data_IF_415045189451
#
_entry.id   IF_415045189451
#
_cell.length_a   1.000
_cell.length_b   1.000
_cell.length_c   1.000
_cell.angle_alpha   90.00
_cell.angle_beta   90.00
_cell.angle_gamma   90.00
#
_symmetry.space_group_name_H-M   'P 1'
#
loop_
_entity.id
_entity.type
_entity.pdbx_description
1 polymer ?
#
# COMPACT_ATOMS: atom_id res chain seq x y z
N UNK A 1 -14.49 45.95 5.28
CA UNK A 1 -13.29 45.31 5.11
C UNK A 1 -13.04 44.64 6.28
N UNK A 2 -13.44 43.17 5.85
CA UNK A 2 -13.25 41.83 7.50
C UNK A 2 -11.74 41.83 7.84
N UNK A 3 -11.38 42.02 8.74
CA UNK A 3 -10.20 41.63 9.16
C UNK A 3 -10.09 40.19 9.25
N UNK A 4 -9.57 39.74 8.37
CA UNK A 4 -9.54 37.91 8.31
C UNK A 4 -8.76 37.25 9.62
N UNK A 5 -8.93 36.93 10.90
CA UNK A 5 -7.90 36.60 11.46
C UNK A 5 -6.80 35.31 10.89
N UNK A 6 -5.96 35.62 10.76
CA UNK A 6 -4.84 34.69 10.97
C UNK A 6 -4.26 33.92 12.33
N UNK A 7 -4.48 32.73 11.96
CA UNK A 7 -4.11 31.98 13.55
C UNK A 7 -3.32 30.78 12.88
N UNK A 8 -2.79 29.83 14.23
CA UNK A 8 -2.03 29.02 13.90
C UNK A 8 -3.12 27.63 14.63
N UNK A 9 -3.15 26.67 14.04
CA UNK A 9 -3.36 25.59 14.16
C UNK A 9 -3.09 24.47 14.44
N UNK A 10 -3.22 23.66 15.41
CA UNK A 10 -2.06 22.10 15.72
C UNK A 10 -3.15 21.30 15.43
N UNK A 11 -3.65 20.19 14.89
CA UNK A 11 -3.70 19.12 14.17
C UNK A 11 -3.01 17.76 14.84
N UNK A 12 -3.33 16.77 15.93
CA UNK A 12 -2.93 15.80 15.96
C UNK A 12 -1.81 15.87 16.97
N UNK A 13 -0.64 14.96 17.53
CA UNK A 13 -0.50 13.55 16.46
C UNK A 13 -2.05 12.59 16.39
N UNK A 14 -2.35 12.53 17.72
CA UNK A 14 -3.41 11.49 17.58
C UNK A 14 -5.10 12.77 17.59
N UNK A 15 -5.67 12.19 16.57
CA UNK A 15 -6.81 13.03 16.22
C UNK A 15 -7.74 11.97 15.56
N UNK A 16 -9.19 12.40 15.77
CA UNK A 16 -10.29 11.68 14.81
C UNK A 16 -10.69 11.47 13.52
N UNK A 17 -10.15 12.33 13.41
CA UNK A 17 -9.99 12.91 11.50
C UNK A 17 -8.93 12.43 11.02
N UNK A 18 -7.57 11.71 11.49
CA UNK A 18 -6.30 11.36 11.23
C UNK A 18 -6.60 9.34 11.50
N UNK A 19 -5.89 8.94 10.48
CA UNK A 19 -5.89 7.02 10.37
C UNK A 19 -4.69 6.71 11.02
N UNK A 20 -3.68 7.73 11.15
CA UNK A 20 -2.36 7.31 12.04
C UNK A 20 -1.95 8.60 12.24
N UNK A 21 -1.21 8.33 13.48
CA UNK A 21 -0.32 9.03 14.31
C UNK A 21 0.63 10.71 13.63
N UNK A 22 0.24 11.33 13.31
CA UNK A 22 0.65 12.62 12.42
C UNK A 22 0.97 13.86 12.92
N UNK A 23 1.26 14.98 12.92
CA UNK A 23 0.75 16.28 13.35
C UNK A 23 1.34 17.08 12.42
N UNK A 24 -0.16 17.95 12.13
CA UNK A 24 0.07 18.98 11.20
C UNK A 24 0.04 20.59 11.75
N UNK A 25 0.80 21.29 11.99
CA UNK A 25 0.88 22.72 12.22
C UNK A 25 0.33 22.92 10.67
N UNK A 26 -0.39 24.07 11.31
CA UNK A 26 -1.48 24.61 10.15
C UNK A 26 -1.44 26.44 10.27
N UNK A 27 -0.94 27.22 9.11
CA UNK A 27 -1.29 28.54 8.95
C UNK A 27 -2.37 28.55 8.61
N UNK A 28 -3.69 29.19 9.32
CA UNK A 28 -5.16 29.19 8.52
C UNK A 28 -5.80 31.05 8.61
N UNK A 29 -6.22 31.53 7.70
CA UNK A 29 -6.75 32.77 7.22
C UNK A 29 -8.33 32.45 7.12
N UNK A 30 -9.17 32.81 8.40
CA UNK A 30 -10.38 31.96 8.33
C UNK A 30 -10.28 30.96 8.43
N UNK A 31 -11.24 30.12 7.51
CA UNK A 31 -11.04 28.43 7.31
C UNK A 31 -10.15 27.80 5.70
N UNK A 32 -9.55 29.16 5.53
CA UNK A 32 -8.45 28.70 4.23
C UNK A 32 -7.19 28.41 5.15
N UNK A 33 -6.60 27.11 4.27
CA UNK A 33 -4.99 26.64 4.85
C UNK A 33 -3.82 27.75 3.91
N UNK A 34 -3.34 28.07 4.83
CA UNK A 34 -2.04 29.35 3.72
C UNK A 34 -0.73 28.37 3.94
N UNK A 35 -0.34 27.92 4.81
CA UNK A 35 0.84 26.89 5.04
C UNK A 35 0.23 25.92 6.02
N UNK A 36 1.25 25.08 5.67
CA UNK A 36 1.09 23.15 6.19
C UNK A 36 2.50 23.14 6.92
N UNK A 37 2.94 22.50 8.22
CA UNK A 37 4.19 21.60 8.34
C UNK A 37 3.73 20.61 8.80
N UNK A 38 4.49 19.49 8.30
CA UNK A 38 3.97 17.80 8.52
C UNK A 38 5.24 17.51 9.79
N UNK A 39 5.27 16.99 11.22
CA UNK A 39 5.99 16.04 11.66
C UNK A 39 5.60 15.12 11.75
N UNK A 40 6.07 13.84 11.35
CA UNK A 40 5.98 12.00 11.01
C UNK A 40 6.94 11.81 12.28
N UNK A 41 7.00 10.34 12.26
CA UNK A 41 7.56 9.82 13.08
C UNK A 41 7.27 9.20 14.67
N UNK A 42 5.99 9.51 14.97
CA UNK A 42 5.29 9.74 16.24
C UNK A 42 5.12 8.01 16.40
N UNK A 43 4.91 7.39 15.72
CA UNK A 43 5.27 5.77 15.97
C UNK A 43 6.36 5.02 15.64
N UNK A 44 7.56 5.68 15.62
CA UNK A 44 8.78 5.17 15.41
C UNK A 44 8.97 4.19 16.95
N UNK A 45 9.34 3.00 16.38
CA UNK A 45 9.40 1.57 17.44
C UNK A 45 11.02 1.15 17.19
N UNK A 46 11.91 1.79 16.58
CA UNK A 46 13.36 1.21 16.63
C UNK A 46 13.70 0.09 15.78
N UNK A 47 12.72 -0.13 14.82
CA UNK A 47 12.32 -1.43 14.22
C UNK A 47 13.64 -1.78 13.29
N UNK A 48 14.51 -0.86 12.90
CA UNK A 48 16.13 -1.20 11.67
C UNK A 48 17.08 -1.64 13.16
N UNK A 49 16.63 -0.90 14.11
CA UNK A 49 17.65 -1.14 15.12
C UNK A 49 17.66 -2.65 15.65
N UNK A 50 16.43 -2.97 15.88
CA UNK A 50 15.75 -4.75 16.78
C UNK A 50 16.26 -5.56 15.03
N UNK A 51 16.33 -4.73 14.03
CA UNK A 51 16.23 -6.10 13.10
C UNK A 51 17.88 -6.50 12.70
N UNK A 52 19.16 -5.53 13.32
CA UNK A 52 20.21 -6.28 13.59
C UNK A 52 20.50 -6.54 14.93
N UNK A 53 19.69 -6.72 15.32
CA UNK A 53 20.09 -7.76 16.78
C UNK A 53 19.31 -9.30 16.28
N UNK A 54 18.58 -9.52 15.55
CA UNK A 54 18.13 -10.92 14.99
C UNK A 54 18.58 -11.17 13.76
N UNK A 55 18.47 -12.81 14.18
CA UNK A 55 18.36 -13.47 12.42
C UNK A 55 17.48 -13.45 11.37
N UNK A 56 18.61 -13.58 10.62
CA UNK A 56 17.50 -13.59 8.79
C UNK A 56 15.95 -13.64 9.10
N UNK A 57 15.68 -14.94 9.83
CA UNK A 57 14.31 -15.92 9.80
C UNK A 57 13.56 -15.06 10.68
N UNK A 58 13.94 -14.69 11.76
CA UNK A 58 13.43 -13.80 13.07
C UNK A 58 12.69 -12.47 11.97
N UNK A 59 13.89 -11.45 11.51
CA UNK A 59 13.93 -10.41 10.81
C UNK A 59 12.55 -10.41 9.65
N UNK A 60 11.99 -11.85 8.91
CA UNK A 60 10.65 -12.14 8.04
C UNK A 60 9.62 -11.47 8.83
N UNK A 61 9.13 -12.13 10.09
CA UNK A 61 8.02 -11.76 10.99
C UNK A 61 7.83 -10.70 11.68
N UNK A 62 9.38 -9.76 11.69
CA UNK A 62 9.86 -8.26 12.67
C UNK A 62 9.06 -7.39 10.98
N UNK A 63 9.67 -7.46 9.97
CA UNK A 63 9.32 -7.03 8.70
C UNK A 63 8.08 -6.67 8.18
N UNK A 64 6.96 -7.65 8.76
CA UNK A 64 5.49 -7.72 8.40
C UNK A 64 4.83 -7.23 9.75
N UNK A 65 5.77 -6.54 10.68
CA UNK A 65 5.28 -5.73 12.06
C UNK A 65 5.39 -4.13 11.56
N UNK A 66 6.32 -3.95 10.52
CA UNK A 66 6.26 -2.82 10.54
C UNK A 66 4.88 -1.90 10.12
N UNK A 67 4.08 -2.49 8.71
CA UNK A 67 2.70 -1.77 8.94
C UNK A 67 1.71 -2.92 8.47
N UNK A 68 0.76 -3.07 9.03
CA UNK A 68 -0.33 -3.66 9.15
C UNK A 68 -1.05 -4.20 7.71
N UNK A 69 -1.32 -3.08 7.36
CA UNK A 69 -2.32 -3.32 6.40
C UNK A 69 -1.11 -3.56 5.12
N UNK A 70 0.01 -3.55 4.70
CA UNK A 70 0.80 -3.67 3.65
C UNK A 70 2.10 -4.45 4.51
N UNK A 71 1.71 -5.42 5.55
CA UNK A 71 2.91 -6.45 5.92
C UNK A 71 3.16 -7.23 5.07
N UNK A 72 2.64 -8.23 4.20
CA UNK A 72 3.18 -9.06 3.15
C UNK A 72 3.86 -8.49 2.17
N UNK A 73 4.16 -7.21 1.81
CA UNK A 73 4.53 -6.34 1.14
C UNK A 73 6.44 -6.20 1.64
N UNK A 74 5.93 -6.07 2.65
CA UNK A 74 7.04 -5.97 3.97
C UNK A 74 8.18 -7.24 3.74
N UNK A 75 7.69 -8.34 3.93
CA UNK A 75 8.29 -9.73 4.36
C UNK A 75 8.56 -10.49 2.72
N UNK A 76 7.83 -9.98 2.03
CA UNK A 76 8.34 -9.98 0.35
C UNK A 76 9.33 -9.77 0.15
N UNK A 77 9.86 -7.85 0.01
CA UNK A 77 10.72 -7.11 -0.12
C UNK A 77 12.07 -7.54 0.32
N UNK A 78 12.21 -7.73 1.93
CA UNK A 78 12.56 -8.26 2.94
C UNK A 78 13.64 -9.19 2.16
N UNK A 79 12.80 -10.54 2.03
CA UNK A 79 12.84 -12.22 1.27
C UNK A 79 13.89 -11.70 0.27
N UNK A 80 13.26 -10.96 -0.50
CA UNK A 80 13.78 -10.41 -1.99
C UNK A 80 15.34 -10.32 -1.70
N UNK A 81 15.32 -8.97 -0.78
CA UNK A 81 16.72 -8.42 -0.37
C UNK A 81 17.56 -9.48 0.41
N UNK A 82 17.30 -10.42 0.95
CA UNK A 82 18.31 -11.18 1.27
C UNK A 82 18.94 -12.44 0.38
N UNK A 83 17.61 -12.87 -0.35
CA UNK A 83 17.50 -14.03 -1.70
C UNK A 83 18.79 -12.93 -3.36
N UNK A 84 18.19 -11.62 -3.04
CA UNK A 84 19.46 -10.83 -3.96
C UNK A 84 21.16 -11.04 -3.35
N UNK A 85 21.02 -11.15 -2.31
CA UNK A 85 22.23 -11.31 -1.44
C UNK A 85 23.41 -12.90 -1.45
N UNK A 86 22.12 -13.29 -1.81
CA UNK A 86 22.55 -15.26 -1.87
C UNK A 86 22.42 -15.65 -3.16
N UNK A 87 22.24 -14.78 -4.41
CA UNK A 87 22.31 -15.11 -5.74
C UNK A 87 21.29 -16.37 -5.74
N UNK A 88 19.80 -16.44 -4.69
CA UNK A 88 19.11 -17.27 -4.92
C UNK A 88 17.84 -16.73 -5.54
N UNK A 89 17.25 -17.84 -5.85
CA UNK A 89 15.97 -17.89 -7.10
C UNK A 89 14.78 -18.52 -6.15
N UNK A 90 13.62 -18.25 -6.00
CA UNK A 90 12.79 -19.26 -5.24
C UNK A 90 11.80 -19.77 -6.30
N UNK A 91 11.41 -21.09 -6.03
CA UNK A 91 10.69 -21.86 -7.14
C UNK A 91 9.95 -21.40 -7.93
N UNK A 92 9.38 -21.53 -9.01
CA UNK A 92 8.13 -21.01 -9.94
C UNK A 92 6.91 -20.65 -9.14
N UNK A 93 6.94 -22.35 -8.41
CA UNK A 93 5.54 -22.44 -7.70
C UNK A 93 5.21 -21.14 -6.44
N UNK A 94 6.42 -20.93 -6.07
CA UNK A 94 6.89 -20.46 -4.65
C UNK A 94 6.67 -18.67 -4.92
N UNK A 95 6.73 -18.23 -6.42
CA UNK A 95 6.90 -16.83 -7.16
C UNK A 95 5.55 -17.09 -7.38
N UNK A 96 4.82 -17.54 -8.01
CA UNK A 96 3.44 -17.34 -7.73
C UNK A 96 2.63 -17.02 -6.72
N UNK A 97 2.67 -17.87 -5.39
CA UNK A 97 2.23 -18.00 -4.27
C UNK A 97 2.65 -16.67 -3.60
N UNK A 98 3.59 -16.46 -3.67
CA UNK A 98 4.03 -14.66 -3.58
C UNK A 98 3.35 -13.89 -4.12
N UNK A 99 3.09 -13.61 -5.54
CA UNK A 99 1.71 -12.72 -6.29
C UNK A 99 0.63 -12.99 -5.78
N UNK A 100 0.22 -14.00 -5.64
CA UNK A 100 -1.18 -14.19 -4.79
C UNK A 100 -1.38 -13.74 -3.15
N UNK A 101 -0.38 -13.62 -2.48
CA UNK A 101 -0.23 -13.33 -1.24
C UNK A 101 -0.28 -11.80 -1.27
N UNK A 102 0.03 -11.33 -2.34
CA UNK A 102 0.77 -9.45 -2.63
C UNK A 102 -0.51 -8.92 -3.08
N UNK A 103 -1.34 -9.53 -4.36
CA UNK A 103 -2.17 -9.00 -4.74
C UNK A 103 -3.75 -9.10 -3.56
N UNK A 104 -3.89 -10.64 -3.05
CA UNK A 104 -4.47 -10.51 -1.89
C UNK A 104 -4.89 -9.32 -0.91
N UNK A 105 -3.37 -8.87 -0.35
CA UNK A 105 -3.42 -7.85 0.45
C UNK A 105 -3.70 -6.50 -0.05
N UNK A 106 -3.35 -6.46 -1.44
CA UNK A 106 -3.70 -4.69 -2.15
C UNK A 106 -5.14 -5.00 -2.20
N UNK A 107 -5.90 -5.40 -2.27
CA UNK A 107 -7.62 -5.80 -3.01
C UNK A 107 -7.80 -5.51 -1.39
N UNK A 108 -7.91 -5.82 -0.78
CA UNK A 108 -7.82 -5.97 1.14
C UNK A 108 -7.31 -4.52 1.01
N UNK A 109 -6.82 -3.78 0.87
CA UNK A 109 -5.72 -2.70 1.56
C UNK A 109 -6.77 -1.36 0.72
N UNK A 110 -6.75 -1.68 -0.52
CA UNK A 110 -7.72 -0.59 -1.61
C UNK A 110 -8.86 -0.53 -0.65
N UNK A 111 -9.85 -1.81 -0.91
CA UNK A 111 -10.93 -1.83 0.01
C UNK A 111 -11.20 -0.51 1.41
N UNK A 112 -9.89 -1.25 2.14
CA UNK A 112 -9.88 -0.14 2.95
C UNK A 112 -9.50 1.65 3.25
N UNK A 113 -8.79 1.42 2.58
CA UNK A 113 -8.82 3.20 2.02
C UNK A 113 -10.14 3.73 1.47
N UNK A 114 -10.65 3.13 0.67
CA UNK A 114 -12.12 3.13 -0.54
C UNK A 114 -13.34 3.67 0.75
N UNK A 115 -13.08 2.31 1.52
CA UNK A 115 -14.20 2.85 2.62
C UNK A 115 -13.71 4.09 3.66
N UNK A 116 -12.85 4.36 4.68
CA UNK A 116 -12.11 5.51 5.06
C UNK A 116 -12.54 6.46 4.26
N UNK A 117 -12.11 6.61 2.96
CA UNK A 117 -12.57 7.96 1.81
C UNK A 117 -13.97 8.01 2.09
N UNK A 118 -15.12 7.00 2.18
CA UNK A 118 -16.44 7.35 1.94
C UNK A 118 -16.51 7.77 3.50
N UNK A 119 -15.95 7.58 4.58
CA UNK A 119 -16.21 7.48 6.15
C UNK A 119 -16.10 9.30 6.13
N UNK A 120 -14.79 9.55 5.51
CA UNK A 120 -14.33 11.26 5.70
C UNK A 120 -15.36 11.77 4.88
N UNK A 121 -15.76 11.31 4.04
CA UNK A 121 -16.71 12.22 2.96
C UNK A 121 -18.25 12.50 3.63
N UNK A 122 -18.52 11.60 4.67
CA UNK A 122 -19.44 11.57 5.59
C UNK A 122 -20.53 11.09 5.10
N UNK A 123 -20.15 10.12 3.94
CA UNK A 123 -21.41 8.58 3.04
C UNK A 123 -21.01 6.97 3.74
N UNK A 124 -22.08 7.25 5.50
CA UNK A 124 -21.83 6.04 6.19
C UNK A 124 -22.12 5.26 5.68
N UNK A 125 -23.05 4.96 4.82
CA UNK A 125 -23.99 3.86 4.47
C UNK A 125 -23.00 3.13 3.19
N UNK A 126 -21.85 4.15 2.35
CA UNK A 126 -21.04 4.06 1.70
C UNK A 126 -20.27 2.86 2.41
N UNK A 127 -19.50 3.66 3.60
CA UNK A 127 -18.33 2.56 4.26
C UNK A 127 -18.72 1.62 4.89
N UNK A 128 -19.98 1.39 5.43
CA UNK A 128 -20.57 -0.38 5.93
C UNK A 128 -20.30 -0.78 4.64
N UNK A 129 -21.35 -0.55 3.59
CA UNK A 129 -21.11 -1.51 2.56
C UNK A 129 -19.80 -2.03 2.10
N UNK A 130 -18.73 -1.22 1.87
CA UNK A 130 -17.05 -0.98 1.53
C UNK A 130 -16.81 -2.17 2.39
N UNK A 131 -16.94 -2.20 3.82
CA UNK A 131 -16.12 -2.98 5.15
C UNK A 131 -16.93 -3.82 4.84
N UNK A 132 -17.65 -4.66 4.51
CA UNK A 132 -18.80 -5.72 4.33
C UNK A 132 -17.75 -6.48 3.09
N UNK A 133 -17.78 -5.63 2.22
CA UNK A 133 -16.92 -6.31 0.72
C UNK A 133 -15.83 -6.70 1.30
N UNK A 134 -15.06 -5.73 1.80
CA UNK A 134 -13.67 -6.29 2.17
C UNK A 134 -13.27 -7.31 3.16
N UNK A 135 -15.26 -7.88 3.88
CA UNK A 135 -14.17 -9.41 4.78
C UNK A 135 -14.50 -10.51 4.00
N UNK A 136 -15.13 -10.36 2.77
CA UNK A 136 -14.41 -11.71 1.85
C UNK A 136 -13.26 -11.67 1.40
N UNK A 137 -12.31 -11.03 1.87
CA UNK A 137 -10.94 -10.56 1.49
C UNK A 137 -10.10 -10.83 2.75
N UNK A 138 -11.22 -10.78 3.67
CA UNK A 138 -10.56 -11.06 5.33
C UNK A 138 -10.74 -12.89 5.37
N UNK A 139 -11.74 -13.25 5.13
CA UNK A 139 -12.06 -14.48 4.78
C UNK A 139 -11.05 -15.05 4.27
N UNK A 140 -10.64 -14.82 2.95
CA UNK A 140 -10.00 -15.80 1.84
C UNK A 140 -8.44 -15.73 2.90
N UNK A 141 -7.83 -14.58 3.40
CA UNK A 141 -6.70 -14.53 4.26
C UNK A 141 -6.45 -15.66 5.48
N UNK A 142 -7.83 -15.67 6.22
CA UNK A 142 -7.58 -16.55 7.68
C UNK A 142 -7.59 -17.62 7.09
N UNK A 143 -8.49 -18.60 5.75
CA UNK A 143 -8.40 -19.63 5.33
C UNK A 143 -7.29 -20.01 4.39
N UNK A 144 -7.05 -19.07 4.10
CA UNK A 144 -5.79 -19.28 2.95
C UNK A 144 -4.10 -19.44 4.14
N UNK A 145 -3.91 -18.33 4.73
CA UNK A 145 -2.99 -18.11 5.57
C UNK A 145 -3.06 -18.27 7.27
N UNK A 146 -4.08 -18.25 7.56
CA UNK A 146 -4.58 -18.79 9.00
C UNK A 146 -4.47 -17.35 9.21
N UNK A 147 -4.37 -16.40 9.13
CA UNK A 147 -4.51 -15.01 9.57
C UNK A 147 -4.84 -13.70 9.26
N UNK A 148 -6.31 -12.92 9.37
CA UNK A 148 -6.82 -11.71 9.02
C UNK A 148 -5.83 -10.67 8.23
N UNK A 149 -4.56 -10.52 9.04
CA UNK A 149 -3.99 -9.47 9.01
C UNK A 149 -2.29 -9.64 8.90
N UNK A 150 -1.81 -10.60 9.70
CA UNK A 150 -0.34 -10.85 8.98
C UNK A 150 -0.37 -12.25 8.53
N UNK A 151 -0.06 -12.23 7.30
CA UNK A 151 -0.15 -13.68 6.30
C UNK A 151 1.16 -14.37 7.00
N UNK A 152 2.05 -14.09 6.97
CA UNK A 152 3.17 -14.65 7.78
C UNK A 152 3.66 -16.05 5.99
N UNK A 153 3.49 -15.47 4.75
CA UNK A 153 3.15 -16.13 3.93
C UNK A 153 4.64 -16.37 3.31
N UNK A 154 5.64 -15.18 3.53
CA UNK A 154 7.02 -15.34 2.86
C UNK A 154 7.87 -16.13 3.92
N UNK A 155 8.77 -16.89 3.44
CA UNK A 155 10.35 -17.25 4.04
C UNK A 155 11.36 -16.84 2.63
N UNK A 156 12.23 -16.52 3.67
CA UNK A 156 13.52 -16.58 2.54
C UNK A 156 13.32 -17.70 1.79
N UNK A 157 13.39 -17.80 0.42
CA UNK A 157 13.84 -18.69 -0.74
C UNK A 157 12.59 -19.11 -0.82
N UNK A 158 11.18 -18.81 -0.73
CA UNK A 158 10.14 -19.50 -1.11
C UNK A 158 8.98 -18.82 0.06
N UNK A 159 7.82 -19.95 0.52
CA UNK A 159 6.51 -19.40 1.25
C UNK A 159 6.33 -20.60 1.96
N UNK A 160 5.59 -20.47 3.29
CA UNK A 160 5.01 -21.28 3.73
C UNK A 160 3.30 -21.93 3.87
N UNK A 161 3.14 -21.49 2.54
CA UNK A 161 1.50 -21.96 2.70
C UNK A 161 1.76 -22.45 0.65
N UNK A 162 0.86 -22.87 0.62
CA UNK A 162 -0.08 -23.90 -0.81
C UNK A 162 -1.10 -23.74 -0.93
N UNK A 163 -1.62 -23.78 -2.29
CA UNK A 163 -2.81 -24.26 -2.90
C UNK A 163 -3.21 -25.06 -3.18
N UNK A 164 -4.50 -25.97 -3.12
CA UNK A 164 -4.90 -26.68 -3.68
C UNK A 164 -6.00 -26.52 -4.59
N UNK A 165 -6.97 -27.44 -5.43
CA UNK A 165 -8.11 -26.91 -5.88
C UNK A 165 -9.25 -26.24 -5.00
N UNK A 166 -8.84 -27.10 -3.64
CA UNK A 166 -10.48 -26.21 -2.73
C UNK A 166 -10.33 -25.04 -2.34
N UNK A 167 -8.99 -25.00 -1.94
CA UNK A 167 -8.83 -23.09 -1.47
C UNK A 167 -8.88 -22.37 -2.90
N UNK A 168 -8.21 -22.90 -4.18
CA UNK A 168 -8.54 -22.16 -5.56
C UNK A 168 -10.11 -21.95 -6.07
N UNK A 169 -11.07 -23.27 -5.76
CA UNK A 169 -12.38 -22.48 -6.04
C UNK A 169 -13.09 -21.53 -5.32
N UNK A 170 -12.61 -21.61 -3.76
CA UNK A 170 -12.78 -21.17 -2.88
C UNK A 170 -12.22 -19.57 -3.33
N UNK A 171 -11.30 -19.28 -3.38
CA UNK A 171 -10.78 -18.20 -3.68
C UNK A 171 -11.13 -17.63 -4.56
N UNK A 172 -11.68 -18.27 -5.98
CA UNK A 172 -12.23 -17.45 -7.42
C UNK A 172 -13.82 -17.16 -6.54
N UNK A 173 -14.43 -17.99 -6.21
CA UNK A 173 -16.15 -17.64 -5.69
C UNK A 173 -15.87 -15.95 -5.13
N UNK A 174 -15.13 -15.47 -3.73
CA UNK A 174 -14.87 -14.77 -3.15
C UNK A 174 -14.51 -13.46 -4.29
N UNK A 175 -13.22 -13.57 -5.15
CA UNK A 175 -13.47 -12.95 -5.96
C UNK A 175 -14.56 -12.40 -6.63
N UNK A 176 -15.19 -13.12 -7.28
CA UNK A 176 -16.33 -12.99 -8.58
C UNK A 176 -17.33 -12.13 -7.36
N UNK A 177 -17.90 -12.32 -6.27
CA UNK A 177 -17.91 -11.68 -4.96
C UNK A 177 -17.56 -10.23 -5.07
N UNK A 178 -16.54 -10.03 -4.69
CA UNK A 178 -16.03 -8.95 -4.06
C UNK A 178 -15.62 -7.84 -5.60
N UNK A 179 -15.66 -8.71 -6.57
CA UNK A 179 -15.30 -7.79 -8.09
C UNK A 179 -17.06 -7.01 -9.15
N UNK A 180 -17.78 -8.24 -8.41
CA UNK A 180 -19.33 -7.70 -9.03
C UNK A 180 -19.82 -6.29 -7.54
N UNK A 181 -19.44 -6.26 -6.45
CA UNK A 181 -19.62 -5.64 -5.20
C UNK A 181 -18.66 -4.03 -5.56
N UNK A 182 -17.79 -3.77 -6.44
CA UNK A 182 -16.93 -3.17 -6.86
C UNK A 182 -16.99 -2.63 -7.66
N UNK A 183 -17.79 -3.02 -8.68
CA UNK A 183 -18.16 -2.34 -9.35
C UNK A 183 -19.22 -1.51 -9.59
N UNK A 184 -20.26 -1.80 -8.30
CA UNK A 184 -21.13 -1.11 -7.82
C UNK A 184 -20.68 0.13 -6.91
N UNK A 185 -19.60 -0.18 -6.39
CA UNK A 185 -18.95 0.70 -5.57
C UNK A 185 -18.07 2.07 -6.74
N UNK A 186 -17.31 1.54 -8.05
CA UNK A 186 -17.41 2.08 -9.05
C UNK A 186 -18.21 3.72 -9.59
N UNK A 187 -19.69 2.89 -9.88
CA UNK A 187 -20.47 3.09 -10.38
C UNK A 187 -21.04 4.44 -9.47
N UNK A 188 -20.55 4.54 -8.18
CA UNK A 188 -21.50 5.26 -7.31
C UNK A 188 -20.29 6.24 -6.93
N UNK A 189 -18.81 5.68 -7.45
CA UNK A 189 -17.58 6.68 -6.97
C UNK A 189 -18.00 8.09 -8.81
N UNK A 190 -18.50 7.59 -9.38
CA UNK A 190 -18.84 8.42 -11.07
C UNK A 190 -19.93 9.20 -10.67
N UNK A 191 -20.76 8.65 -9.93
CA UNK A 191 -22.37 9.32 -10.15
C UNK A 191 -22.87 10.09 -8.85
N UNK A 192 -22.47 9.98 -8.09
CA UNK A 192 -22.48 10.27 -6.16
C UNK A 192 -22.35 12.11 -6.31
N UNK A 193 -23.19 12.75 -6.15
CA UNK A 193 -23.49 14.05 -5.94
C UNK A 193 -22.09 14.44 -5.02
N UNK A 194 -22.43 13.71 -3.84
CA UNK A 194 -21.82 14.19 -3.06
C UNK A 194 -20.40 13.86 -2.46
N UNK A 195 -19.50 12.88 -3.23
CA UNK A 195 -18.61 12.33 -3.52
C UNK A 195 -17.51 13.23 -4.71
N UNK A 196 -18.42 13.42 -5.59
CA UNK A 196 -18.19 14.62 -6.35
C UNK A 196 -17.70 15.77 -5.62
N UNK A 197 -18.39 16.12 -4.98
CA UNK A 197 -18.95 17.64 -4.28
C UNK A 197 -17.16 17.70 -3.30
N UNK A 198 -16.97 16.81 -3.20
CA UNK A 198 -16.46 16.97 -1.63
C UNK A 198 -14.73 15.75 -2.11
N UNK A 199 -14.46 15.55 -3.08
CA UNK A 199 -13.23 15.37 -3.87
C UNK A 199 -12.53 15.56 -5.58
N UNK A 200 -13.84 16.31 -6.31
CA UNK A 200 -12.95 16.51 -7.19
C UNK A 200 -12.75 18.06 -7.37
N UNK A 201 -11.44 18.74 -7.49
CA UNK A 201 -11.12 19.88 -7.75
C UNK A 201 -10.53 19.97 -6.03
N UNK A 202 -10.05 18.44 -5.65
CA UNK A 202 -9.88 18.92 -3.68
C UNK A 202 -8.40 18.53 -3.82
N UNK A 203 -7.70 18.72 -3.21
CA UNK A 203 -6.51 18.65 -3.33
C UNK A 203 -5.39 18.35 -4.37
N UNK A 204 -5.81 19.00 -5.12
CA UNK A 204 -5.30 18.66 -6.47
C UNK A 204 -3.66 19.01 -6.45
N UNK A 205 -3.00 17.76 -6.82
CA UNK A 205 -1.17 17.65 -6.90
C UNK A 205 -1.32 17.45 -9.00
N UNK A 206 -0.48 18.48 -9.86
CA UNK A 206 -0.26 18.64 -10.89
C UNK A 206 0.34 17.38 -11.21
N UNK A 207 1.10 17.00 -12.50
CA UNK A 207 1.45 16.15 -12.88
C UNK A 207 3.21 16.16 -13.00
N UNK A 208 3.27 18.16 -12.99
CA UNK A 208 4.40 18.39 -12.70
C UNK A 208 5.26 18.67 -11.17
N UNK A 209 4.51 18.80 -10.48
CA UNK A 209 4.60 18.90 -9.10
C UNK A 209 4.77 17.05 -8.13
N UNK A 210 3.94 16.81 -8.95
CA UNK A 210 3.83 15.29 -8.70
C UNK A 210 5.27 14.35 -8.93
N UNK A 211 6.02 14.92 -10.42
CA UNK A 211 7.25 13.97 -10.95
C UNK A 211 8.16 15.09 -9.91
N UNK A 212 8.11 15.97 -9.92
CA UNK A 212 9.07 16.93 -8.62
C UNK A 212 9.39 16.60 -7.45
N UNK A 213 8.60 16.44 -6.84
CA UNK A 213 8.44 15.98 -5.17
C UNK A 213 8.84 13.75 -5.25
N UNK A 214 8.75 13.52 -6.74
CA UNK A 214 8.84 12.24 -6.54
C UNK A 214 8.06 11.38 -6.20
N UNK A 215 7.07 11.68 -5.90
CA UNK A 215 5.73 10.87 -5.58
C UNK A 215 5.34 9.41 -5.95
N UNK A 216 5.00 8.61 -5.10
CA UNK A 216 4.94 7.65 -5.87
C UNK A 216 3.65 6.68 -5.68
N UNK A 217 3.22 5.54 -6.15
CA UNK A 217 1.94 4.44 -5.78
C UNK A 217 0.55 5.40 -6.71
N UNK A 218 -0.74 5.15 -6.23
CA UNK A 218 -1.94 5.56 -6.44
C UNK A 218 -1.68 7.40 -6.03
N UNK A 219 -1.11 8.15 -5.86
CA UNK A 219 -0.75 9.16 -5.38
C UNK A 219 -0.13 9.59 -6.88
N UNK A 220 1.12 9.30 -7.24
CA UNK A 220 1.24 9.44 -8.76
C UNK A 220 0.55 9.04 -9.81
N UNK A 221 0.02 8.19 -9.64
CA UNK A 221 -0.95 7.74 -10.83
C UNK A 221 -2.35 7.99 -10.83
N UNK A 222 -2.80 9.50 -9.44
CA UNK A 222 -3.91 9.80 -10.04
C UNK A 222 -3.48 11.38 -10.53
N UNK A 223 -2.13 11.71 -10.63
CA UNK A 223 -1.54 12.93 -11.74
C UNK A 223 -0.64 12.62 -12.76
N UNK A 224 -1.47 11.41 -13.33
CA UNK A 224 -1.01 10.86 -14.86
C UNK A 224 0.43 10.24 -15.01
N UNK A 225 0.87 9.65 -13.96
CA UNK A 225 2.50 9.38 -13.91
C UNK A 225 1.95 7.51 -14.33
N UNK A 226 2.98 7.43 -15.38
CA UNK A 226 3.39 5.64 -15.78
C UNK A 226 4.04 5.31 -14.88
N UNK A 227 3.76 4.96 -13.34
CA UNK A 227 4.90 4.70 -12.66
C UNK A 227 4.35 3.42 -11.66
N UNK A 228 5.01 2.19 -11.86
CA UNK A 228 4.31 0.98 -10.94
C UNK A 228 5.70 0.39 -10.87
N UNK A 229 6.07 -0.27 -9.60
CA UNK A 229 7.28 -1.08 -10.03
C UNK A 229 7.26 -2.37 -10.18
N UNK A 230 5.97 -3.09 -10.30
CA UNK A 230 5.73 -4.06 -11.21
C UNK A 230 5.83 -4.52 -12.77
N UNK A 231 5.90 -3.39 -13.52
CA UNK A 231 6.15 -2.96 -15.12
C UNK A 231 7.25 -2.06 -15.52
N UNK A 232 8.02 -1.22 -14.64
CA UNK A 232 9.43 -0.65 -14.63
C UNK A 232 10.20 -1.03 -14.59
N UNK A 233 10.32 -2.05 -13.20
CA UNK A 233 11.76 -2.73 -12.71
C UNK A 233 10.62 -4.23 -12.52
N UNK A 234 10.19 -5.34 -13.01
CA UNK A 234 9.30 -6.20 -12.61
C UNK A 234 10.10 -6.91 -11.90
N UNK A 235 9.60 -7.92 -11.27
CA UNK A 235 10.14 -9.22 -10.44
C UNK A 235 9.00 -9.71 -9.57
N UNK A 236 9.40 -11.25 -9.50
CA UNK A 236 8.80 -12.28 -9.33
C UNK A 236 8.43 -12.98 -10.78
N UNK A 237 7.23 -12.99 -10.92
CA UNK A 237 6.27 -13.68 -12.47
C UNK A 237 5.71 -12.61 -12.71
N UNK A 238 5.41 -11.07 -12.28
CA UNK A 238 4.33 -10.08 -13.32
C UNK A 238 5.06 -10.07 -14.37
N UNK A 239 6.44 -10.09 -14.75
CA UNK A 239 6.66 -9.92 -16.44
C UNK A 239 5.63 -11.10 -17.03
N UNK A 240 5.25 -12.28 -16.70
CA UNK A 240 4.38 -13.25 -17.26
C UNK A 240 2.83 -13.15 -17.17
N UNK A 241 2.43 -12.24 -16.59
CA UNK A 241 1.28 -11.87 -16.15
C UNK A 241 0.75 -10.54 -16.88
N UNK A 242 -0.27 -10.38 -17.54
CA UNK A 242 -0.75 -9.11 -18.11
C UNK A 242 -2.02 -8.32 -16.95
N UNK A 243 -1.28 -7.29 -17.06
CA UNK A 243 -2.19 -5.93 -16.30
C UNK A 243 -2.05 -4.46 -16.80
N UNK A 244 -2.66 -3.22 -16.63
CA UNK A 244 -2.66 -2.38 -16.78
C UNK A 244 -2.55 -1.31 -15.81
N UNK A 245 -1.01 -0.81 -16.27
CA UNK A 245 -1.34 0.79 -14.95
C UNK A 245 -2.32 1.57 -15.16
N UNK A 246 -2.72 1.22 -14.16
CA UNK A 246 -4.38 1.92 -13.95
C UNK A 246 -3.89 3.67 -13.28
N UNK A 247 -4.85 4.80 -14.19
CA UNK A 247 -4.26 6.26 -14.22
C UNK A 247 -5.17 7.01 -14.26
N UNK A 248 -5.27 8.02 -13.37
CA UNK A 248 -6.20 9.47 -13.90
C UNK A 248 -5.30 10.35 -13.87
N UNK A 249 -6.08 11.35 -14.51
CA UNK A 249 -5.08 12.59 -15.03
C UNK A 249 -5.52 14.26 -13.91
N UNK A 250 -6.51 13.79 -13.07
CA UNK A 250 -6.81 15.51 -12.72
C UNK A 250 -5.90 15.45 -11.81
N UNK A 251 -5.09 14.83 -10.75
CA UNK A 251 -4.32 14.81 -9.97
C UNK A 251 -5.13 15.22 -8.18
N UNK A 252 -6.73 15.17 -7.99
CA UNK A 252 -7.17 15.73 -7.12
C UNK A 252 -7.56 13.96 -6.20
N UNK A 253 -8.17 14.50 -5.28
CA UNK A 253 -8.56 13.35 -4.21
C UNK A 253 -9.68 12.57 -5.31
N UNK A 254 -10.57 12.72 -5.99
CA UNK A 254 -10.96 11.57 -6.27
C UNK A 254 -10.07 10.93 -7.47
N UNK A 255 -9.55 11.61 -8.18
CA UNK A 255 -8.36 10.72 -9.41
C UNK A 255 -7.85 9.21 -8.47
N UNK A 256 -7.20 10.19 -7.38
CA UNK A 256 -6.30 9.00 -6.20
C UNK A 256 -7.34 7.81 -5.93
N UNK A 257 -8.37 8.55 -5.08
CA UNK A 257 -9.30 7.29 -4.76
C UNK A 257 -9.83 6.03 -6.15
N UNK A 258 -10.51 6.65 -7.15
CA UNK A 258 -10.34 6.22 -8.84
C UNK A 258 -9.18 5.08 -9.45
N UNK A 259 -8.26 5.71 -8.88
CA UNK A 259 -6.65 4.60 -9.10
C UNK A 259 -6.91 3.24 -7.97
N UNK A 260 -7.42 3.89 -7.06
CA UNK A 260 -7.28 2.28 -6.03
C UNK A 260 -8.87 1.75 -6.40
N UNK A 261 -10.23 1.97 -6.37
CA UNK A 261 -10.98 1.59 -7.57
C UNK A 261 -10.68 0.18 -8.12
N UNK A 262 -9.77 1.17 -9.10
CA UNK A 262 -9.87 0.59 -10.71
C UNK A 262 -8.52 -0.50 -10.42
N UNK A 263 -7.33 -0.64 -9.42
CA UNK A 263 -6.65 -1.19 -8.95
C UNK A 263 -7.46 -2.63 -8.44
N UNK A 264 -8.32 -2.23 -7.89
CA UNK A 264 -8.82 -3.80 -7.18
C UNK A 264 -9.31 -4.64 -8.42
N UNK A 265 -9.62 -4.24 -9.27
CA UNK A 265 -10.06 -5.14 -10.93
C UNK A 265 -8.65 -5.34 -11.40
N UNK A 266 -7.68 -4.82 -11.62
CA UNK A 266 -6.52 -5.30 -11.90
C UNK A 266 -5.42 -6.49 -10.95
N UNK A 267 -6.20 -6.14 -9.69
CA UNK A 267 -5.26 -7.25 -8.62
C UNK A 267 -6.19 -8.63 -8.55
N UNK A 268 -7.25 -8.18 -8.65
CA UNK A 268 -8.30 -9.21 -9.17
C UNK A 268 -8.18 -10.38 -10.55
N UNK A 269 -7.67 -9.63 -11.45
CA UNK A 269 -7.07 -9.96 -12.59
C UNK A 269 -6.07 -10.92 -12.82
N UNK A 270 -4.82 -10.64 -11.85
CA UNK A 270 -3.96 -10.81 -11.67
C UNK A 270 -3.88 -12.04 -10.69
N UNK A 271 -4.64 -12.15 -9.76
CA UNK A 271 -5.26 -13.19 -9.04
C UNK A 271 -5.84 -14.49 -9.56
N UNK A 272 -6.79 -14.25 -10.81
CA UNK A 272 -6.90 -14.88 -11.88
C UNK A 272 -5.68 -15.60 -12.45
N UNK A 273 -5.35 -15.22 -12.62
CA UNK A 273 -3.94 -15.07 -14.18
C UNK A 273 -3.10 -16.35 -13.16
N UNK A 274 -2.96 -15.92 -11.71
CA UNK A 274 -2.08 -16.77 -10.73
C UNK A 274 -2.43 -18.06 -10.65
N UNK A 275 -3.73 -17.88 -10.29
CA UNK A 275 -4.63 -19.21 -9.86
C UNK A 275 -4.23 -20.16 -11.31
N UNK A 276 -4.55 -19.81 -12.52
CA UNK A 276 -4.64 -20.53 -13.51
C UNK A 276 -3.43 -21.29 -14.13
N UNK A 277 -2.21 -20.36 -13.98
CA UNK A 277 -0.85 -20.37 -14.54
C UNK A 277 0.24 -21.34 -13.16
N UNK A 278 -0.45 -21.78 -11.96
CA UNK A 278 -0.12 -21.86 -11.04
C UNK A 278 0.82 -23.49 -11.22
N UNK A 279 2.10 -23.22 -11.71
CA UNK A 279 2.93 -24.93 -11.73
C UNK A 279 2.94 -25.50 -10.68
N UNK A 280 3.26 -27.04 -10.45
CA UNK A 280 3.54 -28.03 -9.57
C UNK A 280 5.26 -27.57 -9.26
N UNK A 281 5.28 -27.73 -8.31
CA UNK A 281 7.16 -27.73 -7.55
C UNK A 281 7.09 -28.04 -6.02
N UNK A 282 8.18 -27.05 -5.82
CA UNK A 282 8.75 -27.22 -4.57
C UNK A 282 7.88 -25.76 -3.92
N UNK A 283 7.87 -25.46 -2.41
CA UNK A 283 7.44 -24.04 -1.64
C UNK A 283 8.63 -23.25 -1.47
N UNK A 284 9.46 -24.46 -1.40
CA UNK A 284 11.09 -23.21 -0.64
C UNK A 284 12.25 -23.97 -0.90
N UNK A 285 13.77 -23.55 -1.67
CA UNK A 285 14.70 -24.02 -1.91
C UNK A 285 15.38 -23.87 -0.44
N UNK A 286 16.43 -24.65 0.32
CA UNK A 286 16.88 -24.38 1.44
C UNK A 286 18.17 -23.05 1.16
N UNK A 287 18.15 -22.03 2.82
CA UNK A 287 19.23 -20.98 2.74
C UNK A 287 20.16 -21.35 2.95
N UNK A 288 21.74 -21.12 2.53
CA UNK A 288 22.85 -21.45 2.60
C UNK A 288 23.19 -20.34 3.53
N UNK A 289 24.71 -20.26 4.05
CA UNK A 289 25.43 -19.35 4.67
C UNK A 289 25.21 -17.97 4.60
N UNK A 290 24.88 -16.76 4.86
CA UNK A 290 24.51 -15.77 4.03
C UNK A 290 26.31 -14.75 3.89
N UNK A 291 26.72 -14.92 3.05
CA UNK A 291 28.01 -13.94 3.00
C UNK A 291 27.97 -12.56 3.33
N UNK A 292 29.49 -11.98 3.69
CA UNK A 292 29.26 -10.58 3.51
C UNK A 292 28.49 -9.99 2.48
N UNK A 293 27.77 -9.15 2.22
CA UNK A 293 27.45 -8.15 0.82
C UNK A 293 26.51 -7.36 1.13
N UNK A 294 26.21 -6.68 0.18
CA UNK A 294 24.92 -5.59 0.09
C UNK A 294 23.55 -5.75 -0.90
N UNK A 295 22.95 -5.51 -0.88
CA UNK A 295 21.64 -5.94 -1.63
C UNK A 295 20.78 -4.78 -1.80
N UNK A 296 19.45 -4.38 -2.60
CA UNK A 296 18.48 -3.32 -2.47
C UNK A 296 17.08 -4.29 -3.42
N UNK A 297 16.18 -4.69 -2.47
CA UNK A 297 15.50 -4.92 -3.38
C UNK A 297 13.83 -3.93 -3.39
N UNK A 298 13.04 -3.81 -4.37
CA UNK A 298 12.23 -2.94 -4.43
C UNK A 298 10.39 -3.86 -5.12
N UNK A 299 9.69 -3.70 -4.37
CA UNK A 299 8.42 -4.36 -4.66
C UNK A 299 7.49 -2.61 -4.58
N UNK A 300 6.45 -2.97 -5.19
CA UNK A 300 4.90 -2.17 -5.69
C UNK A 300 4.17 -2.30 -4.26
N UNK A 301 4.65 -2.13 -3.13
CA UNK A 301 2.89 -2.13 -2.27
C UNK A 301 2.11 -1.42 -2.61
N UNK A 302 0.48 -1.46 -1.89
CA UNK A 302 -0.60 -0.75 -2.00
C UNK A 302 -0.40 0.70 -1.93
N UNK A 303 0.36 1.40 -1.73
CA UNK A 303 0.58 2.82 -1.36
C UNK A 303 1.47 3.29 -2.47
N UNK A 304 2.47 2.24 -3.27
CA UNK A 304 3.51 2.69 -4.06
C UNK A 304 4.70 1.93 -3.43
N UNK A 305 5.69 2.45 -4.43
CA UNK A 305 7.25 1.70 -4.33
C UNK A 305 7.83 1.35 -2.98
N UNK A 306 8.06 0.34 -2.13
CA UNK A 306 8.66 0.02 -1.16
C UNK A 306 10.00 -0.68 -1.38
N UNK A 307 11.22 -0.15 -0.32
CA UNK A 307 12.28 -0.46 -1.10
C UNK A 307 13.05 -0.81 0.14
N UNK A 308 14.20 -1.70 0.09
CA UNK A 308 14.51 -2.36 1.50
C UNK A 308 16.00 -2.19 1.00
N UNK A 309 16.89 -1.41 1.87
CA UNK A 309 18.70 -2.06 1.72
C UNK A 309 19.47 -2.61 3.00
N UNK A 310 19.95 -3.94 2.27
CA UNK A 310 20.44 -5.06 3.86
C UNK A 310 21.85 -5.01 3.20
N UNK A 311 22.52 -4.85 4.48
CA UNK A 311 24.16 -4.84 4.06
C UNK A 311 24.18 -6.19 5.62
N UNK A 312 25.04 -7.08 5.04
CA UNK A 312 25.50 -8.52 5.89
C UNK A 312 27.13 -8.52 6.04
N UNK A 313 27.32 -9.37 6.89
CA UNK A 313 28.77 -9.08 7.26
C UNK A 313 29.46 -10.86 7.31
N UNK A 314 28.65 -11.80 7.34
CA UNK A 314 29.01 -13.11 7.59
C UNK A 314 28.48 -13.89 8.17
N UNK A 315 27.59 -12.59 9.17
CA UNK A 315 27.10 -13.21 10.46
C UNK A 315 25.27 -14.32 10.74
N UNK A 316 24.95 -14.49 11.25
CA UNK A 316 23.34 -14.78 11.20
C UNK A 316 22.91 -13.59 11.25
N UNK A 317 23.21 -12.25 11.67
CA UNK A 317 22.25 -11.00 11.75
C UNK A 317 22.78 -10.25 10.51
N UNK A 318 21.94 -9.07 10.30
CA UNK A 318 21.99 -8.03 9.43
C UNK A 318 22.70 -7.06 10.03
N UNK A 319 24.11 -6.52 9.73
CA UNK A 319 25.18 -5.48 9.66
C UNK A 319 24.07 -4.11 9.76
N UNK A 320 23.05 -3.89 9.00
CA UNK A 320 22.38 -2.77 8.42
C UNK A 320 20.96 -3.21 7.85
N UNK A 321 19.94 -2.92 8.28
CA UNK A 321 18.93 -3.34 7.35
C UNK A 321 17.69 -1.68 7.62
N UNK A 322 17.67 -1.35 6.55
CA UNK A 322 16.84 0.10 5.95
C UNK A 322 15.65 0.14 5.03
N UNK A 323 14.58 0.21 5.58
CA UNK A 323 13.59 0.32 4.58
C UNK A 323 13.10 1.85 4.17
N UNK A 324 12.64 1.89 3.37
CA UNK A 324 12.06 3.27 2.80
C UNK A 324 10.45 3.32 2.09
N UNK A 325 9.78 3.20 2.99
CA UNK A 325 7.65 3.14 2.60
C UNK A 325 7.71 4.60 1.40
N UNK A 326 6.91 3.92 1.31
CA UNK A 326 6.03 5.02 -0.14
C UNK A 326 5.16 6.00 0.74
N UNK A 327 4.67 6.23 2.33
CA UNK A 327 4.27 7.53 2.77
C UNK A 327 5.70 8.51 2.85
N UNK A 328 6.72 8.32 2.62
CA UNK A 328 7.73 9.17 3.02
C UNK A 328 8.11 10.27 1.63
N UNK A 329 7.70 9.38 0.49
CA UNK A 329 7.87 10.22 -0.79
C UNK A 329 6.63 11.16 -0.65
N UNK A 330 5.54 10.49 -0.23
CA UNK A 330 4.31 11.12 -0.85
C UNK A 330 3.97 12.55 0.44
N UNK A 331 4.34 12.61 1.80
CA UNK A 331 4.32 13.35 3.10
C UNK A 331 4.85 15.03 2.24
N UNK A 332 5.56 15.24 1.45
CA UNK A 332 5.69 16.20 1.35
C UNK A 332 4.62 17.28 0.19
N UNK A 333 4.00 16.41 -0.66
CA UNK A 333 3.10 16.48 -1.65
C UNK A 333 2.16 17.24 -1.19
N UNK A 334 1.34 16.57 0.64
CA UNK A 334 0.61 16.91 0.92
C UNK A 334 0.90 18.90 1.23
N UNK A 335 1.74 19.14 1.51
CA UNK A 335 2.19 20.41 1.50
C UNK A 335 1.24 21.17 0.47
N UNK A 336 1.56 20.73 -0.76
CA UNK A 336 1.03 21.30 -2.28
C UNK A 336 -0.42 21.40 -2.44
N UNK A 337 -1.09 20.05 -1.65
CA UNK A 337 -2.50 19.32 -1.89
C UNK A 337 -3.70 20.32 -0.74
N UNK A 338 -3.12 20.63 0.30
CA UNK A 338 -3.40 21.32 1.43
C UNK A 338 -3.35 22.78 1.44
N UNK A 339 -2.71 23.25 0.41
CA UNK A 339 -2.35 24.51 0.39
C UNK A 339 -3.74 25.73 -0.66
N UNK A 340 -4.08 26.36 0.33
CA UNK A 340 -5.31 27.06 -0.32
C UNK A 340 -6.85 26.29 -0.41
N UNK A 341 -6.65 24.50 0.29
CA UNK A 341 -8.30 23.79 1.24
C UNK A 341 -8.92 24.44 1.95
N UNK A 342 -10.18 24.17 1.96
CA UNK A 342 -10.64 24.28 3.12
C UNK A 342 -10.32 23.44 4.41
N UNK A 343 -10.28 23.49 5.53
CA UNK A 343 -10.14 22.99 7.09
C UNK A 343 -10.65 21.84 7.12
N UNK A 344 -11.98 21.98 6.33
CA UNK A 344 -13.07 20.46 6.15
C UNK A 344 -12.30 19.58 5.37
N UNK A 345 -11.68 20.08 4.25
CA UNK A 345 -10.88 19.18 3.29
C UNK A 345 -9.80 18.21 4.03
N UNK A 346 -9.12 18.83 4.90
CA UNK A 346 -8.05 18.26 5.49
C UNK A 346 -8.04 16.63 5.91
N UNK A 347 -9.50 15.98 6.10
CA UNK A 347 -9.23 14.81 6.15
C UNK A 347 -9.22 13.81 4.77
N UNK A 348 -9.97 14.28 4.14
CA UNK A 348 -10.12 13.95 2.74
C UNK A 348 -8.72 13.34 2.18
N UNK A 349 -7.95 14.88 2.03
CA UNK A 349 -6.32 14.81 1.57
C UNK A 349 -5.73 13.86 1.99
N UNK A 350 -5.72 13.89 3.79
CA UNK A 350 -4.48 13.03 4.03
C UNK A 350 -5.10 11.63 3.38
N UNK A 351 -6.53 10.97 3.36
CA UNK A 351 -6.76 10.03 3.38
C UNK A 351 -6.43 9.58 2.20
N UNK A 352 -6.01 10.60 0.95
CA UNK A 352 -6.03 10.44 -0.46
C UNK A 352 -4.27 9.52 -0.63
N UNK A 353 -3.58 9.91 0.14
CA UNK A 353 -2.76 9.27 0.21
C UNK A 353 -2.05 8.20 0.70
N UNK A 354 -3.13 7.97 1.65
CA UNK A 354 -3.28 6.42 2.22
C UNK A 354 -1.88 6.17 3.39
N UNK A 355 -1.88 7.08 4.34
CA UNK A 355 -0.49 6.75 5.05
C UNK A 355 -0.77 5.87 5.88
N UNK A 356 1.23 5.23 5.83
CA UNK A 356 1.81 4.16 6.89
C UNK A 356 2.77 4.73 7.19
N UNK A 357 2.37 4.66 8.61
CA UNK A 357 3.73 5.47 9.36
C UNK A 357 4.44 4.64 10.74
#
# INVERSE_FOLDING_TARGET
MSQTSSFSLPIGPVHVALEEPVYFHLDVDGETVRKVEITSGHVHRGMEGMATQRNFFKNTTLTERVCSLCSNSHSLTYCMAVENVLGMTPPPRAQYLRVLAEETKRVASHLFNIAIFAHNVGFKSLFLHIMEVRENMQDVKETIYGNRMNLSANCIGGVKFDMDDSLTMYMLERLDTVEEAVKRVEKVFRTDPLIAKRSRGVGVLSREDAWALGVVGPVARGSGLDIDVRKNTPYLVYPDLYFDIVKEQDGDVWSRAMVRVREVFESIRLLRQCLDKLPDGPLAVHMERIPESESVARSEAPRGELIYYLQTNGTDTPARLKWRVPSYMNWEALTVMMKDCQLADIPVIVNSIDPCV
#
